data_IF_436495907735
#
_entry.id   IF_436495907735
#
_cell.length_a   1.000
_cell.length_b   1.000
_cell.length_c   1.000
_cell.angle_alpha   90.00
_cell.angle_beta   90.00
_cell.angle_gamma   90.00
#
_symmetry.space_group_name_H-M   'P 1'
#
loop_
_entity.id
_entity.type
_entity.pdbx_description
1 polymer ?
#
# COMPACT_ATOMS: atom_id res chain seq x y z
N UNK A 1 43.01 7.43 -21.96
CA UNK A 1 41.81 8.50 -23.08
C UNK A 1 41.63 9.72 -22.48
N UNK A 2 42.15 10.47 -22.27
CA UNK A 2 41.43 12.04 -21.85
C UNK A 2 40.69 12.75 -22.35
N UNK A 3 39.97 12.56 -21.64
CA UNK A 3 38.40 13.70 -21.98
C UNK A 3 38.61 15.33 -21.62
N UNK A 4 38.46 16.18 -22.90
CA UNK A 4 38.27 17.24 -22.39
C UNK A 4 36.83 18.14 -22.59
N UNK A 5 36.45 18.96 -21.61
CA UNK A 5 35.37 19.49 -22.20
C UNK A 5 35.34 20.55 -22.86
N UNK A 6 34.71 20.36 -23.92
CA UNK A 6 34.45 21.19 -25.08
C UNK A 6 33.85 23.18 -24.57
N UNK A 7 34.04 23.91 -25.12
CA UNK A 7 33.38 25.34 -25.08
C UNK A 7 32.32 25.22 -25.80
N UNK A 8 30.95 25.18 -25.05
CA UNK A 8 29.41 25.13 -25.15
C UNK A 8 28.91 27.00 -25.95
N UNK A 9 28.91 26.93 -27.09
CA UNK A 9 28.00 28.12 -27.38
C UNK A 9 26.79 27.78 -27.20
N UNK A 10 26.26 28.62 -26.24
CA UNK A 10 24.53 27.86 -25.92
C UNK A 10 23.93 28.83 -24.81
N UNK A 11 23.05 28.51 -24.42
CA UNK A 11 22.44 28.79 -23.17
C UNK A 11 23.07 27.97 -22.22
N UNK A 12 23.36 28.70 -21.02
CA UNK A 12 23.93 27.81 -19.83
C UNK A 12 22.78 27.48 -18.98
N UNK A 13 22.74 26.45 -18.65
CA UNK A 13 21.74 26.68 -17.31
C UNK A 13 22.91 26.23 -15.38
N UNK A 14 22.26 27.16 -15.03
CA UNK A 14 22.48 26.83 -13.68
C UNK A 14 22.24 25.90 -12.88
N UNK A 15 23.19 24.89 -12.71
CA UNK A 15 22.62 24.04 -11.69
C UNK A 15 23.03 23.91 -10.03
N UNK A 16 22.15 24.45 -9.06
CA UNK A 16 22.49 24.31 -7.62
C UNK A 16 23.69 23.18 -7.40
N UNK A 17 24.22 23.63 -6.74
CA UNK A 17 25.48 22.69 -6.03
C UNK A 17 25.01 21.67 -5.23
N UNK A 18 23.53 21.95 -4.59
CA UNK A 18 22.18 21.18 -3.80
C UNK A 18 22.62 19.68 -4.98
N UNK A 19 22.56 20.03 -6.05
CA UNK A 19 22.45 19.00 -7.20
C UNK A 19 23.12 17.40 -7.19
N UNK A 20 24.55 18.34 -7.02
CA UNK A 20 25.79 17.79 -7.32
C UNK A 20 26.09 16.65 -5.91
N UNK A 21 25.42 17.62 -4.43
CA UNK A 21 25.87 17.06 -3.67
C UNK A 21 24.74 15.85 -2.69
N UNK A 22 24.19 15.72 -4.10
CA UNK A 22 22.95 14.61 -3.99
C UNK A 22 23.11 13.38 -5.19
N UNK A 23 24.05 13.39 -6.06
CA UNK A 23 24.36 12.65 -6.89
C UNK A 23 24.84 11.38 -6.48
N UNK A 24 25.09 10.75 -5.41
CA UNK A 24 25.61 9.52 -5.01
C UNK A 24 24.54 8.78 -4.30
N UNK A 25 23.68 9.67 -3.83
CA UNK A 25 22.35 8.73 -3.37
C UNK A 25 20.96 8.77 -4.54
N UNK A 26 20.89 9.89 -5.25
CA UNK A 26 19.82 9.81 -6.59
C UNK A 26 20.33 9.01 -7.34
N UNK A 27 18.33 8.25 -7.57
CA UNK A 27 18.43 7.54 -9.06
C UNK A 27 19.08 7.65 -10.36
N UNK A 28 19.20 7.31 -11.53
CA UNK A 28 19.35 8.05 -12.81
C UNK A 28 18.20 9.06 -13.03
N UNK A 29 16.89 8.39 -12.85
CA UNK A 29 15.56 9.29 -12.98
C UNK A 29 15.54 10.43 -12.32
N UNK A 30 15.60 10.15 -11.24
CA UNK A 30 15.58 12.13 -10.33
C UNK A 30 16.54 12.81 -10.94
N UNK A 31 17.88 12.51 -11.37
CA UNK A 31 18.47 13.92 -11.79
C UNK A 31 18.39 14.18 -13.21
N UNK A 32 18.16 13.25 -14.13
CA UNK A 32 17.27 13.61 -15.02
C UNK A 32 16.33 14.53 -15.52
N UNK A 33 14.87 14.36 -14.08
CA UNK A 33 14.01 15.15 -13.73
C UNK A 33 13.95 17.04 -13.24
N UNK A 34 15.56 16.53 -12.22
CA UNK A 34 15.92 18.07 -11.62
C UNK A 34 16.67 18.71 -12.88
N UNK A 35 17.54 17.79 -13.41
CA UNK A 35 18.13 18.67 -15.02
C UNK A 35 17.15 19.61 -15.68
N UNK A 36 15.97 18.81 -16.27
CA UNK A 36 14.91 19.02 -16.87
C UNK A 36 14.05 20.11 -16.06
N UNK A 37 13.83 20.28 -14.58
CA UNK A 37 12.81 21.41 -13.88
C UNK A 37 13.40 22.57 -14.08
N UNK A 38 15.40 22.25 -14.11
CA UNK A 38 16.27 23.31 -13.85
C UNK A 38 15.70 23.91 -15.34
N UNK A 39 15.58 23.37 -16.24
CA UNK A 39 16.17 23.87 -17.60
C UNK A 39 14.60 24.31 -17.65
N UNK A 40 12.96 23.94 -17.70
CA UNK A 40 12.16 23.93 -18.43
C UNK A 40 11.23 24.71 -17.23
N UNK A 41 11.27 24.47 -16.40
CA UNK A 41 10.46 24.90 -15.24
C UNK A 41 8.94 24.33 -15.22
N UNK A 42 9.24 23.24 -15.87
CA UNK A 42 8.08 22.06 -15.75
C UNK A 42 8.14 21.30 -14.41
N UNK A 43 7.22 20.83 -14.06
CA UNK A 43 6.75 20.03 -12.68
C UNK A 43 5.65 19.33 -13.07
N UNK A 44 5.01 19.17 -13.84
CA UNK A 44 3.57 18.61 -14.09
C UNK A 44 4.24 16.89 -14.41
N UNK A 45 4.26 16.11 -13.63
CA UNK A 45 4.31 14.59 -13.83
C UNK A 45 4.38 14.01 -14.83
N UNK A 46 3.03 14.03 -15.51
CA UNK A 46 2.46 13.46 -16.69
C UNK A 46 3.55 13.88 -18.08
N UNK A 47 3.62 15.48 -18.49
CA UNK A 47 4.88 15.86 -19.11
C UNK A 47 6.09 15.45 -19.03
N UNK A 48 6.53 15.32 -17.54
CA UNK A 48 7.65 14.78 -17.35
C UNK A 48 8.29 13.29 -17.94
N UNK A 49 6.96 12.58 -17.92
CA UNK A 49 7.13 11.41 -18.16
C UNK A 49 6.75 11.13 -19.62
N UNK A 50 6.50 11.93 -20.23
CA UNK A 50 6.34 12.36 -21.79
C UNK A 50 7.93 12.26 -22.48
N UNK A 51 8.29 13.86 -21.92
CA UNK A 51 9.35 14.24 -22.71
C UNK A 51 10.64 13.77 -22.24
N UNK A 52 10.85 12.99 -20.34
CA UNK A 52 11.91 12.18 -20.37
C UNK A 52 11.80 10.55 -20.49
N UNK A 53 10.58 10.21 -21.11
CA UNK A 53 10.10 8.69 -21.24
C UNK A 53 10.33 7.79 -20.03
N UNK A 54 10.03 8.68 -19.30
CA UNK A 54 9.97 7.67 -18.49
C UNK A 54 9.03 6.17 -17.86
N UNK A 55 9.65 5.38 -17.30
CA UNK A 55 8.90 4.11 -16.90
C UNK A 55 7.04 4.21 -16.66
N UNK A 56 6.86 5.37 -15.63
CA UNK A 56 6.00 5.27 -15.12
C UNK A 56 5.50 6.88 -14.27
N UNK A 57 4.38 7.54 -14.54
CA UNK A 57 3.89 8.16 -13.55
C UNK A 57 4.52 8.55 -12.30
N UNK A 58 4.42 7.24 -12.11
CA UNK A 58 5.14 7.21 -10.21
C UNK A 58 6.52 7.49 -10.08
N UNK A 59 7.18 7.26 -10.96
CA UNK A 59 8.76 7.50 -11.00
C UNK A 59 8.88 9.48 -11.40
N UNK A 60 8.00 9.79 -11.81
CA UNK A 60 8.27 10.96 -12.21
C UNK A 60 7.80 11.69 -10.90
N UNK A 61 6.70 11.59 -9.67
CA UNK A 61 6.00 12.38 -8.71
C UNK A 61 6.86 11.66 -7.36
N UNK A 62 7.68 10.66 -7.40
CA UNK A 62 8.55 10.13 -6.61
C UNK A 62 10.01 10.92 -6.43
N UNK A 63 10.60 11.27 -8.21
CA UNK A 63 11.23 12.10 -8.55
C UNK A 63 11.31 13.90 -7.65
N UNK A 64 10.29 13.95 -7.93
CA UNK A 64 10.00 15.40 -7.41
C UNK A 64 9.30 15.69 -6.31
N UNK A 65 9.02 14.27 -5.62
CA UNK A 65 9.26 14.29 -3.84
C UNK A 65 10.43 14.27 -3.29
N UNK A 66 11.24 13.51 -3.56
CA UNK A 66 12.30 13.45 -3.11
C UNK A 66 13.35 14.99 -3.66
N UNK A 67 13.11 15.84 -4.79
CA UNK A 67 14.04 16.84 -4.82
C UNK A 67 13.29 18.01 -4.13
N UNK A 68 11.96 17.89 -3.85
CA UNK A 68 11.17 18.56 -2.45
C UNK A 68 11.98 18.50 -1.30
N UNK A 69 12.08 16.88 -0.86
CA UNK A 69 12.53 16.49 0.77
C UNK A 69 13.97 17.11 0.71
N UNK A 70 14.90 17.31 -0.87
CA UNK A 70 16.27 17.60 -0.70
C UNK A 70 16.41 18.89 -0.55
N UNK A 71 15.32 19.84 -0.60
CA UNK A 71 15.08 21.84 -0.93
C UNK A 71 15.36 22.01 -2.25
N UNK A 72 15.58 21.85 -3.06
CA UNK A 72 15.38 21.84 -4.62
C UNK A 72 13.93 22.47 -5.05
N UNK A 73 12.92 21.92 -4.79
CA UNK A 73 11.39 21.72 -5.18
C UNK A 73 10.74 22.41 -3.42
N UNK A 74 9.69 23.23 -4.06
CA UNK A 74 9.20 23.61 -2.77
C UNK A 74 7.39 23.26 -3.22
N UNK A 75 6.89 21.95 -2.59
CA UNK A 75 5.50 22.21 -2.72
C UNK A 75 4.62 23.30 -1.97
N UNK A 76 3.93 23.92 -3.68
CA UNK A 76 2.76 24.60 -3.55
C UNK A 76 2.00 23.76 -3.43
N UNK A 77 0.73 24.06 -2.52
CA UNK A 77 -0.35 23.97 -2.23
C UNK A 77 -0.71 24.72 -3.09
N UNK A 78 -1.61 24.62 -4.86
CA UNK A 78 -2.50 25.35 -5.23
C UNK A 78 -3.00 25.56 -4.70
N UNK A 79 -3.68 26.54 -4.46
CA UNK A 79 -5.37 26.75 -3.75
C UNK A 79 -6.54 26.60 -4.90
N UNK A 80 -6.68 25.63 -4.89
CA UNK A 80 -8.16 24.80 -6.01
C UNK A 80 -8.84 26.02 -6.92
N UNK A 81 -8.22 26.00 -8.25
CA UNK A 81 -8.98 26.37 -9.14
C UNK A 81 -10.57 25.68 -9.13
N UNK A 82 -11.56 26.20 -9.78
CA UNK A 82 -12.86 25.35 -9.41
C UNK A 82 -12.93 24.61 -10.64
N UNK A 83 -12.74 23.12 -10.39
CA UNK A 83 -12.73 22.41 -11.68
C UNK A 83 -11.71 21.22 -11.53
N UNK A 84 -11.13 20.94 -10.53
CA UNK A 84 -9.91 19.82 -10.12
C UNK A 84 -10.95 18.68 -9.58
N UNK A 85 -10.36 17.75 -9.64
CA UNK A 85 -11.16 16.29 -9.22
C UNK A 85 -10.86 16.45 -7.57
N UNK A 86 -11.79 16.15 -6.51
CA UNK A 86 -11.32 16.34 -5.34
C UNK A 86 -10.07 15.50 -5.23
N UNK A 87 -9.28 15.98 -4.85
CA UNK A 87 -8.02 15.95 -4.04
C UNK A 87 -8.66 15.41 -2.47
N UNK A 88 -7.81 14.11 -2.47
CA UNK A 88 -8.74 13.44 -1.62
C UNK A 88 -8.32 14.36 -0.11
N UNK A 89 -9.60 14.20 0.82
CA UNK A 89 -9.69 15.12 2.03
C UNK A 89 -8.80 15.16 2.73
N UNK A 90 -7.87 15.80 3.51
CA UNK A 90 -6.40 15.73 4.46
C UNK A 90 -7.10 14.63 5.81
N UNK A 91 -6.83 14.47 6.36
CA UNK A 91 -6.81 13.06 7.05
C UNK A 91 -7.29 14.02 8.18
N UNK A 92 -8.92 13.09 8.84
CA UNK A 92 -9.25 14.17 10.13
C UNK A 92 -8.76 13.69 11.48
N UNK A 93 -8.61 14.46 11.88
CA UNK A 93 -8.02 14.67 13.12
C UNK A 93 -8.74 14.47 14.16
N UNK A 94 -8.24 14.19 15.34
CA UNK A 94 -9.41 13.75 16.48
C UNK A 94 -10.60 14.56 16.95
N UNK A 95 -10.44 16.08 17.10
CA UNK A 95 -11.60 16.66 17.55
C UNK A 95 -12.59 16.96 15.88
N UNK A 96 -12.35 16.23 14.56
CA UNK A 96 -13.48 16.00 14.06
C UNK A 96 -14.10 15.04 13.87
N UNK A 97 -13.42 13.62 14.12
CA UNK A 97 -13.92 12.59 14.63
C UNK A 97 -14.56 12.69 15.97
N UNK A 98 -14.64 13.09 17.08
CA UNK A 98 -14.94 13.27 17.60
C UNK A 98 -16.30 13.97 17.62
N UNK A 99 -16.61 14.64 16.39
CA UNK A 99 -17.36 15.63 16.09
C UNK A 99 -18.12 14.68 15.05
N UNK A 100 -17.89 13.75 14.02
CA UNK A 100 -18.39 12.99 13.10
C UNK A 100 -19.01 11.41 13.61
N UNK A 101 -18.49 11.75 14.67
CA UNK A 101 -19.11 10.21 15.53
C UNK A 101 -19.82 10.70 16.29
N UNK A 102 -21.07 11.50 16.58
CA UNK A 102 -22.08 12.02 16.83
C UNK A 102 -22.95 11.76 15.95
N UNK A 103 -22.67 12.32 14.52
CA UNK A 103 -23.40 11.61 13.46
C UNK A 103 -23.72 10.77 12.77
N UNK A 104 -22.23 9.82 12.63
CA UNK A 104 -22.49 8.88 12.50
C UNK A 104 -21.73 7.87 13.00
N UNK A 105 -23.19 6.87 13.20
CA UNK A 105 -22.84 5.80 14.28
C UNK A 105 -21.95 5.20 14.16
N UNK A 106 -21.51 4.40 12.42
CA UNK A 106 -20.58 3.33 12.42
C UNK A 106 -19.10 3.84 12.91
N UNK A 107 -18.82 5.34 12.90
CA UNK A 107 -17.26 5.60 13.34
C UNK A 107 -17.10 4.89 14.49
N UNK A 108 -18.17 5.27 15.39
CA UNK A 108 -18.55 4.74 16.93
C UNK A 108 -18.18 3.29 16.84
N UNK A 109 -18.77 2.35 16.04
CA UNK A 109 -19.04 0.89 16.01
C UNK A 109 -17.38 0.51 15.45
N UNK A 110 -16.75 1.38 14.85
CA UNK A 110 -15.53 1.22 14.18
C UNK A 110 -14.28 0.66 15.21
N UNK A 111 -14.76 2.49 16.03
CA UNK A 111 -13.56 2.48 17.37
C UNK A 111 -13.92 0.76 18.42
N UNK A 112 -15.27 0.70 18.35
CA UNK A 112 -15.43 -0.23 19.73
C UNK A 112 -14.67 -1.89 18.63
N UNK A 113 -14.93 -1.62 17.71
CA UNK A 113 -14.58 -3.02 17.00
C UNK A 113 -13.11 -3.32 17.29
N UNK A 114 -12.47 -1.96 16.82
CA UNK A 114 -10.65 -1.83 17.08
C UNK A 114 -10.60 -2.07 18.19
N UNK A 115 -11.15 -1.37 19.83
CA UNK A 115 -10.36 -1.93 20.64
C UNK A 115 -11.14 -3.01 21.19
N UNK A 116 -11.97 -3.90 21.14
CA UNK A 116 -12.56 -5.22 21.33
C UNK A 116 -11.58 -5.99 20.73
N UNK A 117 -11.17 -6.11 19.58
CA UNK A 117 -10.17 -6.99 18.62
C UNK A 117 -8.95 -6.97 19.02
N UNK A 118 -8.90 -5.31 19.33
CA UNK A 118 -7.04 -5.41 19.89
C UNK A 118 -7.38 -5.52 21.61
N UNK A 119 -8.04 -6.06 22.48
CA UNK A 119 -8.07 -6.04 23.70
C UNK A 119 -8.01 -5.46 25.06
N UNK A 120 -7.63 -3.90 24.07
CA UNK A 120 -6.82 -2.65 24.60
C UNK A 120 -7.75 -1.44 23.77
N UNK A 121 -7.55 -0.32 24.72
CA UNK A 121 -8.25 0.82 24.29
C UNK A 121 -7.20 1.01 23.48
N UNK A 122 -7.65 2.03 22.01
CA UNK A 122 -6.76 2.86 21.07
C UNK A 122 -6.35 3.75 21.33
N UNK A 123 -5.41 4.40 20.81
CA UNK A 123 -4.91 5.73 20.87
C UNK A 123 -5.05 6.95 20.17
N UNK A 124 -5.48 8.14 20.31
CA UNK A 124 -5.81 9.08 19.07
C UNK A 124 -5.49 8.54 17.57
N UNK A 125 -3.87 8.48 17.78
CA UNK A 125 -3.57 8.19 16.38
C UNK A 125 -4.32 7.03 15.46
N UNK A 126 -4.57 6.11 16.69
CA UNK A 126 -4.91 4.78 16.05
C UNK A 126 -6.33 5.52 15.33
N UNK A 127 -7.10 5.55 16.76
CA UNK A 127 -9.04 5.98 15.93
C UNK A 127 -8.66 6.89 14.63
N UNK A 128 -8.03 7.57 14.46
CA UNK A 128 -7.98 8.39 13.10
C UNK A 128 -7.21 7.45 11.88
N UNK A 129 -6.65 6.80 12.25
CA UNK A 129 -6.25 6.04 11.26
C UNK A 129 -7.26 4.81 10.71
N UNK A 130 -8.10 4.21 11.85
CA UNK A 130 -9.46 3.07 12.20
C UNK A 130 -10.31 4.40 11.22
N UNK A 131 -11.03 5.48 11.42
CA UNK A 131 -11.65 6.45 10.72
C UNK A 131 -10.97 7.36 9.29
N UNK A 132 -9.75 7.14 9.11
CA UNK A 132 -9.61 7.50 7.81
C UNK A 132 -9.81 6.45 6.75
N UNK A 133 -9.35 4.84 6.70
CA UNK A 133 -9.64 4.23 5.82
C UNK A 133 -11.10 3.72 5.52
N UNK A 134 -11.87 4.75 6.48
CA UNK A 134 -13.26 4.80 6.15
C UNK A 134 -14.00 5.98 5.41
N UNK A 135 -13.46 6.88 6.08
CA UNK A 135 -14.41 7.96 5.73
C UNK A 135 -13.40 8.29 4.25
N UNK A 136 -12.16 8.05 4.77
CA UNK A 136 -11.08 8.92 3.17
C UNK A 136 -11.06 8.01 2.17
N UNK A 137 -10.24 6.98 2.16
CA UNK A 137 -9.67 5.30 1.71
C UNK A 137 -11.50 4.91 0.83
N UNK A 138 -12.24 5.27 1.75
CA UNK A 138 -13.46 4.37 1.32
C UNK A 138 -13.90 3.17 1.07
N UNK A 139 -13.38 2.54 2.50
CA UNK A 139 -13.54 1.20 2.60
C UNK A 139 -14.69 1.16 3.16
N UNK A 140 -15.80 0.01 2.78
CA UNK A 140 -16.48 -0.51 3.53
C UNK A 140 -16.31 -1.07 5.22
N UNK A 141 -17.15 0.27 5.77
CA UNK A 141 -17.24 0.07 7.42
C UNK A 141 -16.85 -1.93 8.00
N UNK A 142 -18.10 -2.55 7.28
CA UNK A 142 -18.02 -4.18 7.31
C UNK A 142 -16.73 -4.73 7.37
N UNK A 143 -15.91 -4.17 6.39
CA UNK A 143 -14.64 -4.84 5.36
C UNK A 143 -13.66 -4.48 6.29
N UNK A 144 -13.75 -3.14 6.47
CA UNK A 144 -13.08 -2.65 7.66
C UNK A 144 -12.76 -3.30 9.12
N UNK A 145 -14.05 -3.61 9.66
CA UNK A 145 -14.02 -4.63 10.75
C UNK A 145 -13.75 -6.03 10.62
N UNK A 146 -14.18 -6.76 9.93
CA UNK A 146 -13.32 -8.12 9.39
C UNK A 146 -12.16 -8.13 9.20
N UNK A 147 -11.65 -6.95 8.39
CA UNK A 147 -10.09 -7.25 8.61
C UNK A 147 -9.49 -6.77 10.33
N UNK A 148 -9.81 -5.84 10.46
CA UNK A 148 -9.65 -5.56 11.86
C UNK A 148 -9.55 -7.11 12.67
N UNK A 149 -10.62 -7.82 13.11
CA UNK A 149 -10.71 -8.90 13.50
C UNK A 149 -9.67 -9.83 13.15
N UNK A 150 -9.68 -10.20 11.81
CA UNK A 150 -9.14 -11.12 10.91
C UNK A 150 -7.59 -10.63 11.59
N UNK A 151 -6.71 -9.85 11.65
CA UNK A 151 -5.80 -9.14 11.46
C UNK A 151 -5.24 -9.69 13.24
N UNK A 152 -6.10 -9.22 13.75
CA UNK A 152 -5.84 -9.48 15.44
C UNK A 152 -6.15 -11.10 15.95
N UNK A 153 -6.78 -11.73 15.07
CA UNK A 153 -6.94 -13.18 15.39
C UNK A 153 -5.24 -13.66 15.19
N UNK A 154 -4.43 -13.31 14.46
CA UNK A 154 -3.14 -13.95 13.79
C UNK A 154 -2.50 -13.08 14.99
N UNK A 155 -2.63 -12.23 15.80
CA UNK A 155 -1.70 -12.07 16.67
C UNK A 155 -1.21 -10.39 16.46
N UNK A 156 -1.41 -10.01 14.82
CA UNK A 156 -1.14 -8.88 14.82
C UNK A 156 -2.01 -7.38 15.46
N UNK A 157 -1.67 -6.52 16.48
CA UNK A 157 -2.59 -5.57 16.80
C UNK A 157 -2.09 -4.48 16.85
N UNK A 158 -2.01 -4.08 15.42
CA UNK A 158 -1.19 -2.81 15.07
C UNK A 158 -1.92 -1.79 13.55
N UNK A 159 -2.22 -0.98 13.90
CA UNK A 159 -3.29 -0.44 12.68
C UNK A 159 -2.25 -0.73 11.34
N UNK A 160 -0.88 -0.82 11.46
CA UNK A 160 -0.31 -0.65 10.24
C UNK A 160 -0.37 -2.13 9.76
N UNK A 161 -0.63 -3.18 10.56
CA UNK A 161 -1.07 -4.41 9.87
C UNK A 161 -2.31 -4.34 9.23
N UNK A 162 -3.32 -3.71 9.84
CA UNK A 162 -4.92 -3.90 8.83
C UNK A 162 -4.27 -2.97 7.71
N UNK A 163 -3.92 -1.85 8.03
CA UNK A 163 -4.23 -0.82 6.52
C UNK A 163 -3.35 -1.85 5.46
N UNK A 164 -2.10 -2.58 6.21
CA UNK A 164 -1.44 -3.06 4.79
C UNK A 164 -2.06 -4.39 4.58
N UNK A 165 -3.38 -5.21 5.04
CA UNK A 165 -3.67 -6.34 4.94
C UNK A 165 -5.28 -5.55 3.85
N UNK A 166 -5.71 -4.29 4.39
CA UNK A 166 -6.86 -3.70 3.57
C UNK A 166 -6.32 -3.75 2.19
N UNK A 167 -5.52 -3.38 1.95
CA UNK A 167 -4.52 -3.05 0.88
C UNK A 167 -4.87 -3.91 -0.25
N UNK A 168 -3.82 -5.22 0.59
CA UNK A 168 -4.31 -6.11 0.13
C UNK A 168 -5.40 -6.98 -0.77
N UNK A 169 -6.42 -7.05 0.42
CA UNK A 169 -8.13 -7.27 -0.06
C UNK A 169 -8.49 -6.59 -1.23
N UNK A 170 -8.09 -5.07 -1.35
CA UNK A 170 -8.43 -4.61 -2.47
C UNK A 170 -7.79 -4.77 -3.61
N UNK A 171 -6.31 -4.71 -3.62
CA UNK A 171 -5.95 -5.62 -4.62
C UNK A 171 -6.39 -6.87 -5.53
N UNK A 172 -6.64 -7.96 -4.06
CA UNK A 172 -8.18 -8.62 -4.63
C UNK A 172 -9.13 -8.65 -5.01
N UNK A 173 -9.47 -7.23 -4.90
CA UNK A 173 -11.53 -7.24 -5.36
C UNK A 173 -12.13 -7.20 -4.29
N UNK A 174 -11.53 -6.84 -3.12
CA UNK A 174 -12.96 -7.24 -2.03
C UNK A 174 -12.65 -5.74 -1.57
N UNK A 175 -13.85 -5.17 -1.14
CA UNK A 175 -14.73 -4.02 -1.92
C UNK A 175 -15.41 -4.20 -0.42
N UNK A 176 -16.25 -4.70 -0.73
CA UNK A 176 -17.48 -5.05 0.51
C UNK A 176 -17.67 -5.90 1.72
N UNK A 177 -18.00 -6.06 2.41
CA UNK A 177 -18.45 -6.24 3.89
C UNK A 177 -18.93 -8.32 3.19
N UNK A 178 -20.08 -8.29 1.90
CA UNK A 178 -19.96 -9.81 1.86
C UNK A 178 -18.94 -10.17 1.01
N UNK A 179 -17.94 -10.04 0.25
CA UNK A 179 -16.41 -10.29 -0.09
C UNK A 179 -15.43 -10.35 0.83
N UNK A 180 -15.30 -9.70 1.75
CA UNK A 180 -14.82 -9.73 2.81
C UNK A 180 -14.99 -11.34 3.54
N UNK A 181 -16.20 -11.50 3.67
CA UNK A 181 -16.87 -12.62 4.59
C UNK A 181 -16.24 -14.79 3.78
N UNK A 182 -16.40 -13.38 1.99
CA UNK A 182 -16.29 -15.02 1.93
C UNK A 182 -14.81 -14.87 1.52
N UNK A 183 -14.24 -13.89 1.24
CA UNK A 183 -12.68 -14.15 1.18
C UNK A 183 -11.93 -14.95 2.59
N UNK A 184 -12.87 -14.50 3.94
CA UNK A 184 -11.99 -14.97 4.80
C UNK A 184 -12.23 -16.61 4.83
N UNK A 185 -13.43 -17.08 4.19
CA UNK A 185 -14.03 -18.23 4.69
C UNK A 185 -12.59 -19.10 3.66
N UNK A 186 -12.47 -18.18 2.52
CA UNK A 186 -11.80 -18.73 1.65
C UNK A 186 -10.48 -18.97 2.10
N UNK A 187 -9.86 -18.18 3.05
CA UNK A 187 -8.35 -17.82 3.95
C UNK A 187 -8.20 -19.19 4.81
N UNK A 188 -9.86 -19.20 5.53
CA UNK A 188 -9.66 -20.14 6.43
C UNK A 188 -9.59 -21.68 5.91
N UNK A 189 -10.63 -22.18 5.04
CA UNK A 189 -10.32 -23.13 4.16
C UNK A 189 -8.74 -23.36 3.66
N UNK A 190 -7.62 -22.50 3.32
CA UNK A 190 -6.80 -22.62 2.56
C UNK A 190 -5.89 -22.84 3.72
N UNK A 191 -6.04 -22.57 5.43
CA UNK A 191 -5.30 -22.77 6.37
C UNK A 191 -6.19 -24.51 6.77
N UNK A 192 -7.24 -24.62 6.60
CA UNK A 192 -7.22 -26.60 7.12
C UNK A 192 -6.82 -27.00 6.28
N UNK A 193 -6.53 -26.60 5.14
CA UNK A 193 -6.18 -27.42 3.90
C UNK A 193 -4.50 -27.84 3.87
N UNK A 194 -3.52 -26.56 4.35
CA UNK A 194 -2.27 -26.49 4.72
C UNK A 194 -1.82 -27.53 6.12
N UNK A 195 -3.08 -27.14 7.11
CA UNK A 195 -2.50 -27.79 8.04
C UNK A 195 -3.02 -29.34 8.01
N UNK A 196 -3.68 -30.31 6.77
CA UNK A 196 -4.31 -31.34 6.63
C UNK A 196 -2.93 -32.27 5.88
N UNK A 197 -2.66 -31.44 5.04
CA UNK A 197 -1.30 -31.68 4.02
C UNK A 197 -0.11 -31.80 4.98
N UNK A 198 0.14 -30.43 5.72
CA UNK A 198 0.88 -30.78 6.63
C UNK A 198 1.38 -32.39 7.79
N UNK A 199 0.35 -32.27 8.21
CA UNK A 199 0.35 -33.46 9.08
C UNK A 199 0.30 -34.72 8.21
N UNK A 200 -0.23 -34.66 6.96
CA UNK A 200 0.12 -35.92 5.86
C UNK A 200 1.53 -36.23 5.57
N UNK A 201 2.47 -35.09 5.40
CA UNK A 201 3.72 -35.08 5.43
C UNK A 201 4.50 -35.11 6.44
N UNK A 202 3.96 -34.83 7.62
CA UNK A 202 4.38 -35.26 9.14
C UNK A 202 5.55 -33.85 9.35
N UNK A 203 5.23 -32.82 8.88
CA UNK A 203 5.86 -31.58 9.00
C UNK A 203 4.89 -30.59 9.49
N UNK A 204 5.23 -29.48 10.36
CA UNK A 204 4.53 -27.77 11.31
C UNK A 204 4.03 -27.31 10.03
N UNK A 205 3.07 -26.46 9.86
CA UNK A 205 2.45 -25.74 9.32
C UNK A 205 3.43 -24.64 8.65
N UNK A 206 4.13 -24.36 9.91
CA UNK A 206 4.90 -23.18 9.95
C UNK A 206 6.81 -23.48 9.47
N UNK A 207 6.72 -24.78 8.73
CA UNK A 207 7.94 -25.22 7.47
C UNK A 207 7.53 -25.12 6.30
N UNK A 208 5.90 -25.15 6.23
CA UNK A 208 5.69 -24.69 4.90
C UNK A 208 5.98 -23.48 4.15
N UNK A 209 7.09 -23.78 3.19
CA UNK A 209 7.59 -22.54 2.54
C UNK A 209 6.48 -21.68 1.72
N UNK A 210 6.53 -20.58 0.79
CA UNK A 210 5.61 -19.90 0.59
C UNK A 210 5.37 -20.96 -0.86
N UNK A 211 6.47 -21.19 -1.60
CA UNK A 211 6.06 -22.03 -2.79
C UNK A 211 5.02 -23.22 -2.51
N UNK A 212 5.64 -23.95 -0.99
CA UNK A 212 4.54 -25.31 -0.95
C UNK A 212 3.20 -25.13 -0.49
N UNK A 213 2.60 -23.66 0.13
CA UNK A 213 1.45 -23.45 0.35
C UNK A 213 0.74 -22.45 -1.15
N UNK A 214 1.63 -22.22 -1.99
CA UNK A 214 1.14 -22.16 -3.41
C UNK A 214 0.55 -22.89 -4.17
N UNK A 215 1.49 -24.56 -4.02
CA UNK A 215 1.02 -25.62 -5.15
C UNK A 215 -0.18 -26.43 -4.39
N UNK A 216 -0.20 -25.97 -2.83
CA UNK A 216 -1.26 -26.42 -2.07
C UNK A 216 -3.02 -25.82 -2.40
N UNK A 217 -2.37 -24.67 -2.42
CA UNK A 217 -3.82 -23.89 -2.73
C UNK A 217 -3.92 -24.07 -4.47
N UNK A 218 -3.34 -24.26 -5.63
CA UNK A 218 -3.39 -24.99 -6.81
C UNK A 218 -4.02 -25.97 -6.98
N UNK A 219 -3.60 -27.55 -5.57
CA UNK A 219 -3.85 -28.81 -6.20
C UNK A 219 -5.34 -28.76 -5.62
N UNK A 220 -6.07 -27.58 -4.73
CA UNK A 220 -7.52 -27.87 -4.82
C UNK A 220 -8.33 -26.33 -5.28
N UNK A 221 -7.65 -25.74 -5.66
CA UNK A 221 -8.45 -24.51 -6.57
C UNK A 221 -8.36 -24.57 -7.87
N UNK A 222 -7.39 -25.16 -8.62
CA UNK A 222 -7.22 -24.77 -9.98
C UNK A 222 -7.21 -26.15 -10.42
N UNK A 223 -6.67 -27.39 -9.71
CA UNK A 223 -7.01 -28.63 -10.08
C UNK A 223 -7.84 -29.87 -9.63
N UNK A 224 -8.97 -29.29 -8.97
CA UNK A 224 -9.52 -29.61 -8.19
C UNK A 224 -9.63 -30.58 -7.17
N UNK A 225 -8.71 -30.96 -6.83
CA UNK A 225 -8.14 -31.93 -6.20
C UNK A 225 -8.74 -32.22 -4.61
N UNK A 226 -9.67 -33.58 -4.51
CA UNK A 226 -9.65 -33.48 -2.54
C UNK A 226 -8.47 -34.13 -1.79
N UNK A 227 -9.37 -34.00 -0.68
CA UNK A 227 -8.60 -34.56 0.31
C UNK A 227 -7.68 -36.40 0.26
N UNK A 228 -8.70 -36.84 -0.50
CA UNK A 228 -8.39 -37.90 -0.95
C UNK A 228 -7.33 -38.83 -1.54
N UNK A 229 -7.26 -37.32 -2.90
CA UNK A 229 -6.36 -37.68 -3.65
C UNK A 229 -5.25 -37.25 -2.90
N UNK A 230 -5.36 -35.98 -2.34
CA UNK A 230 -3.82 -35.34 -1.94
C UNK A 230 -3.49 -36.78 -0.74
N UNK A 231 -4.14 -37.53 -0.27
CA UNK A 231 -3.46 -38.04 0.82
C UNK A 231 -3.21 -39.84 -0.07
N UNK A 232 -3.65 -39.71 -0.97
CA UNK A 232 -2.97 -41.21 -1.69
C UNK A 232 -1.68 -40.59 -2.44
N UNK A 233 -1.44 -38.97 -3.19
CA UNK A 233 -0.15 -38.96 -3.44
C UNK A 233 0.27 -38.54 -2.43
N UNK A 234 -0.06 -38.58 -1.40
CA UNK A 234 1.61 -38.20 -0.02
C UNK A 234 1.74 -39.74 0.49
N UNK A 235 1.32 -40.73 0.62
CA UNK A 235 1.26 -42.32 0.77
C UNK A 235 2.31 -42.88 -0.71
N UNK A 236 2.43 -42.00 -1.95
CA UNK A 236 3.19 -42.91 -2.88
C UNK A 236 4.68 -42.03 -2.92
N UNK A 237 4.74 -40.89 -1.99
CA UNK A 237 5.71 -40.26 -2.27
C UNK A 237 6.53 -40.60 -1.23
#
# INVERSE_FOLDING_TARGET
>A
MIYRLKELKGDTIAVPQLVFSKLGIAEEYNVRVALYVLATGVTDPDKLCADLKLRSRISAESALAFWAGAGLLERYEENAAPGAEPSAPAPMRWAEIAAASRTDPMISSLIDCGQTSFARPLTHTEMEKLVNLYVQEGFAPETVMLCVAYVASRGKRTMAAVTHELKVWRAEGVETGEQADAHLKLLALRQSREEYVSSLLQITPEELTLGGRKAIARWYEVYGYDDAMVQEAAVQA
#
